data_IF_773429924608
#
_entry.id   IF_773429924608
#
_cell.length_a   1.000
_cell.length_b   1.000
_cell.length_c   1.000
_cell.angle_alpha   90.00
_cell.angle_beta   90.00
_cell.angle_gamma   90.00
#
_symmetry.space_group_name_H-M   'P 1'
#
loop_
_entity.id
_entity.type
_entity.pdbx_description
1 polymer ?
2 non-polymer ?
3 water ?
#
# COMPACT_ATOMS: atom_id res chain seq x y z
N UNK A 23 22.09 5.55 -8.10
CA UNK A 23 20.83 5.66 -7.32
C UNK A 23 20.54 4.36 -6.56
N UNK A 24 20.27 3.20 -7.23
CA UNK A 24 19.61 2.07 -6.57
C UNK A 24 20.39 1.39 -5.43
N UNK A 25 19.89 1.52 -4.19
CA UNK A 25 20.41 0.90 -2.91
C UNK A 25 20.15 -0.61 -2.92
N UNK A 26 21.18 -1.46 -2.75
CA UNK A 26 21.02 -2.94 -2.63
C UNK A 26 21.50 -3.35 -1.23
N UNK A 27 20.59 -3.46 -0.26
CA UNK A 27 20.89 -3.98 1.11
C UNK A 27 21.83 -3.00 1.84
N UNK A 28 21.32 -1.80 2.14
CA UNK A 28 21.91 -0.75 3.04
C UNK A 28 22.98 -1.35 3.95
N UNK A 29 24.17 -0.74 4.00
CA UNK A 29 25.38 -1.24 4.69
C UNK A 29 25.30 -1.08 6.22
N UNK A 30 24.16 -0.64 6.78
CA UNK A 30 23.89 -0.59 8.25
C UNK A 30 22.78 -1.60 8.63
N UNK A 31 22.30 -2.39 7.65
CA UNK A 31 21.34 -3.52 7.80
C UNK A 31 21.98 -4.83 7.33
N UNK A 32 23.23 -5.17 7.72
CA UNK A 32 23.80 -6.47 7.32
C UNK A 32 22.89 -7.58 7.87
N UNK A 33 22.34 -7.34 9.07
CA UNK A 33 21.23 -8.08 9.71
C UNK A 33 19.97 -7.25 9.50
N UNK A 34 18.84 -7.91 9.16
CA UNK A 34 17.56 -7.37 8.61
C UNK A 34 17.47 -7.89 7.17
N UNK A 35 16.62 -8.89 6.97
CA UNK A 35 16.41 -9.60 5.67
C UNK A 35 15.00 -9.29 5.17
N UNK A 36 14.73 -8.12 4.55
CA UNK A 36 13.38 -7.58 4.46
C UNK A 36 12.48 -8.41 3.53
N UNK A 37 11.21 -8.56 3.91
CA UNK A 37 10.31 -9.62 3.41
C UNK A 37 9.27 -8.98 2.53
N UNK A 38 8.69 -9.78 1.65
CA UNK A 38 7.57 -9.36 0.77
C UNK A 38 6.36 -10.22 1.11
N UNK A 39 5.20 -9.58 1.22
CA UNK A 39 3.96 -10.26 1.60
C UNK A 39 2.78 -9.67 0.83
N UNK A 40 1.70 -10.45 0.69
CA UNK A 40 0.38 -9.95 0.27
C UNK A 40 -0.71 -10.51 1.17
N UNK A 41 -1.68 -9.63 1.45
CA UNK A 41 -3.05 -9.96 1.88
C UNK A 41 -3.72 -10.59 0.65
N UNK A 42 -4.39 -11.72 0.87
CA UNK A 42 -5.13 -12.48 -0.16
C UNK A 42 -6.60 -12.49 0.26
N UNK A 43 -7.40 -11.59 -0.30
CA UNK A 43 -8.88 -11.49 -0.07
C UNK A 43 -9.64 -12.16 -1.23
N UNK A 44 -10.20 -13.34 -1.00
CA UNK A 44 -11.01 -14.03 -2.03
C UNK A 44 -10.20 -15.17 -2.63
N UNK A 45 -10.50 -15.52 -3.87
CA UNK A 45 -9.95 -16.74 -4.52
C UNK A 45 -8.44 -16.61 -4.74
N UNK A 46 -7.59 -17.45 -4.11
CA UNK A 46 -6.15 -17.23 -4.17
C UNK A 46 -5.37 -17.82 -5.37
N UNK A 47 -6.08 -18.24 -6.42
CA UNK A 47 -5.52 -19.09 -7.52
C UNK A 47 -4.28 -18.42 -8.13
N UNK A 48 -4.36 -17.09 -8.32
CA UNK A 48 -3.33 -16.30 -9.05
C UNK A 48 -2.23 -15.74 -8.12
N UNK A 49 -2.15 -16.20 -6.89
CA UNK A 49 -0.97 -15.94 -6.04
C UNK A 49 0.24 -16.70 -6.59
N UNK A 50 1.39 -16.02 -6.70
CA UNK A 50 2.69 -16.59 -7.11
C UNK A 50 3.57 -16.69 -5.87
N UNK A 51 3.65 -17.88 -5.26
CA UNK A 51 4.46 -18.12 -4.06
C UNK A 51 5.90 -17.62 -4.22
N UNK A 52 6.44 -17.70 -5.44
CA UNK A 52 7.87 -17.44 -5.77
C UNK A 52 8.20 -15.97 -5.48
N UNK A 53 7.23 -15.05 -5.62
CA UNK A 53 7.40 -13.60 -5.37
C UNK A 53 7.41 -13.25 -3.87
N UNK A 54 6.81 -14.09 -3.01
CA UNK A 54 6.36 -13.72 -1.64
C UNK A 54 7.12 -14.53 -0.58
N UNK A 55 7.46 -13.91 0.56
CA UNK A 55 7.96 -14.62 1.77
C UNK A 55 6.76 -15.06 2.61
N UNK A 56 5.63 -14.37 2.47
CA UNK A 56 4.44 -14.63 3.30
C UNK A 56 3.17 -14.15 2.61
N UNK A 57 2.11 -14.89 2.85
CA UNK A 57 0.72 -14.62 2.41
C UNK A 57 -0.14 -14.51 3.67
N UNK A 58 -1.03 -13.52 3.65
CA UNK A 58 -1.93 -13.24 4.81
C UNK A 58 -3.33 -13.46 4.29
N UNK A 59 -3.94 -14.58 4.65
CA UNK A 59 -5.35 -14.89 4.32
C UNK A 59 -6.27 -13.88 5.02
N UNK A 60 -7.15 -13.24 4.26
CA UNK A 60 -8.18 -12.33 4.80
C UNK A 60 -9.60 -12.84 4.44
N UNK A 61 -10.48 -13.03 5.41
CA UNK A 61 -10.24 -12.87 6.85
C UNK A 61 -10.89 -14.02 7.65
N UNK A 62 -10.46 -14.25 8.88
CA UNK A 62 -11.29 -14.91 9.92
C UNK A 62 -12.16 -13.82 10.54
N UNK A 63 -13.33 -14.16 11.09
CA UNK A 63 -14.24 -13.19 11.78
C UNK A 63 -14.59 -13.69 13.18
N UNK A 64 -15.25 -12.82 13.98
CA UNK A 64 -15.73 -13.12 15.37
C UNK A 64 -17.28 -13.12 15.32
N UNK A 65 -17.94 -14.18 15.78
CA UNK A 65 -19.43 -14.28 15.79
C UNK A 65 -20.01 -13.66 17.07
N UNK A 66 -21.34 -13.69 17.20
CA UNK A 66 -22.08 -13.17 18.39
C UNK A 66 -21.51 -13.71 19.71
N UNK A 67 -21.03 -14.96 19.74
CA UNK A 67 -20.59 -15.66 20.98
C UNK A 67 -19.11 -15.38 21.26
N UNK A 68 -18.42 -14.71 20.36
CA UNK A 68 -16.98 -14.43 20.55
C UNK A 68 -16.16 -15.56 19.98
N UNK A 69 -16.78 -16.44 19.17
CA UNK A 69 -16.12 -17.61 18.55
C UNK A 69 -15.56 -17.23 17.16
N UNK A 70 -14.29 -17.54 16.93
CA UNK A 70 -13.61 -17.41 15.61
C UNK A 70 -14.22 -18.35 14.58
N UNK A 71 -14.48 -17.86 13.37
CA UNK A 71 -14.81 -18.71 12.20
C UNK A 71 -14.17 -18.12 10.92
N UNK A 72 -14.00 -18.97 9.91
CA UNK A 72 -13.55 -18.63 8.52
C UNK A 72 -14.79 -18.63 7.62
N UNK A 73 -15.28 -17.49 7.11
CA UNK A 73 -16.38 -17.53 6.14
C UNK A 73 -16.15 -18.42 4.90
N UNK A 74 -14.92 -18.52 4.36
CA UNK A 74 -14.60 -19.22 3.09
C UNK A 74 -13.38 -20.13 3.27
N UNK A 75 -13.47 -21.22 4.07
CA UNK A 75 -12.29 -22.06 4.35
C UNK A 75 -11.58 -22.66 3.13
N UNK A 76 -12.28 -22.87 2.01
CA UNK A 76 -11.69 -23.58 0.84
C UNK A 76 -10.53 -22.76 0.28
N UNK A 77 -10.65 -21.43 0.29
CA UNK A 77 -9.61 -20.46 -0.14
C UNK A 77 -8.36 -20.58 0.75
N UNK A 78 -8.55 -20.81 2.04
CA UNK A 78 -7.44 -20.88 2.99
C UNK A 78 -6.73 -22.22 2.77
N UNK A 79 -7.48 -23.30 2.60
CA UNK A 79 -6.87 -24.63 2.33
C UNK A 79 -6.11 -24.55 1.01
N UNK A 80 -6.70 -23.93 -0.01
CA UNK A 80 -6.05 -23.78 -1.33
C UNK A 80 -4.73 -23.05 -1.13
N UNK A 81 -4.77 -21.95 -0.40
CA UNK A 81 -3.59 -21.08 -0.14
C UNK A 81 -2.53 -21.85 0.66
N UNK A 82 -2.94 -22.72 1.59
CA UNK A 82 -2.04 -23.52 2.45
C UNK A 82 -1.29 -24.52 1.57
N UNK A 83 -1.92 -24.97 0.48
CA UNK A 83 -1.36 -25.99 -0.42
C UNK A 83 -0.12 -25.45 -1.16
N UNK A 84 0.01 -24.12 -1.33
CA UNK A 84 1.21 -23.49 -1.94
C UNK A 84 2.49 -23.89 -1.20
N UNK A 85 2.39 -24.40 0.03
CA UNK A 85 3.56 -24.83 0.83
C UNK A 85 4.10 -26.17 0.28
N UNK A 86 3.34 -26.85 -0.58
CA UNK A 86 3.85 -28.03 -1.29
C UNK A 86 5.15 -27.71 -1.99
N UNK A 87 5.11 -26.82 -2.99
CA UNK A 87 6.28 -26.47 -3.83
C UNK A 87 7.16 -25.40 -3.16
N UNK A 88 6.66 -24.65 -2.16
CA UNK A 88 7.49 -23.67 -1.40
C UNK A 88 7.29 -23.85 0.10
N UNK A 89 7.90 -24.88 0.74
CA UNK A 89 7.64 -25.19 2.15
C UNK A 89 8.00 -24.05 3.13
N UNK A 90 8.85 -23.11 2.70
CA UNK A 90 9.30 -21.95 3.51
C UNK A 90 8.28 -20.80 3.46
N UNK A 91 7.26 -20.87 2.60
CA UNK A 91 6.21 -19.81 2.53
C UNK A 91 5.50 -19.80 3.88
N UNK A 92 5.27 -18.60 4.40
CA UNK A 92 4.58 -18.38 5.69
C UNK A 92 3.13 -18.07 5.35
N UNK A 93 2.20 -18.83 5.96
CA UNK A 93 0.75 -18.62 5.77
C UNK A 93 0.15 -18.12 7.08
N UNK A 94 -0.43 -16.93 7.00
CA UNK A 94 -0.93 -16.16 8.15
C UNK A 94 -2.42 -16.00 7.90
N UNK A 95 -3.22 -15.99 8.97
CA UNK A 95 -4.64 -15.57 8.92
C UNK A 95 -4.77 -14.24 9.65
N UNK A 96 -5.43 -13.33 8.96
CA UNK A 96 -5.85 -12.03 9.48
C UNK A 96 -7.28 -12.19 10.02
N UNK A 97 -7.47 -11.72 11.25
CA UNK A 97 -8.77 -11.69 11.93
C UNK A 97 -9.21 -10.24 11.90
N UNK A 98 -10.35 -9.95 11.27
CA UNK A 98 -10.99 -8.64 11.43
C UNK A 98 -11.16 -7.94 10.09
N UNK A 99 -10.70 -6.68 10.02
CA UNK A 99 -10.88 -5.84 8.83
C UNK A 99 -11.90 -4.76 9.06
N UNK A 100 -12.02 -3.85 8.11
CA UNK A 100 -12.90 -2.67 8.26
C UNK A 100 -14.33 -3.14 8.59
N UNK A 101 -14.92 -2.61 9.66
CA UNK A 101 -16.30 -2.92 10.08
C UNK A 101 -16.44 -4.22 10.86
N UNK A 102 -15.36 -5.02 11.03
CA UNK A 102 -15.37 -6.33 11.72
C UNK A 102 -15.49 -6.15 13.24
N UNK A 103 -16.67 -6.48 13.76
CA UNK A 103 -17.10 -6.31 15.17
C UNK A 103 -16.53 -7.45 16.02
N UNK A 104 -16.39 -7.20 17.32
CA UNK A 104 -16.10 -8.22 18.33
C UNK A 104 -14.87 -7.91 19.16
N UNK A 105 -13.96 -7.05 18.72
CA UNK A 105 -12.63 -7.01 19.39
C UNK A 105 -12.69 -6.33 20.77
N UNK A 106 -13.48 -5.25 20.88
CA UNK A 106 -13.62 -4.45 22.12
C UNK A 106 -14.15 -5.36 23.24
N UNK A 107 -15.15 -6.19 22.93
CA UNK A 107 -15.70 -7.24 23.84
C UNK A 107 -14.59 -8.26 24.15
N UNK A 108 -13.87 -8.76 23.14
CA UNK A 108 -12.84 -9.82 23.31
C UNK A 108 -11.72 -9.31 24.20
N UNK A 109 -11.44 -8.00 24.14
CA UNK A 109 -10.28 -7.44 24.84
C UNK A 109 -10.63 -7.10 26.29
N UNK A 110 -11.92 -7.06 26.66
CA UNK A 110 -12.41 -6.35 27.88
C UNK A 110 -11.98 -7.02 29.20
N UNK A 111 -11.94 -8.35 29.33
CA UNK A 111 -11.75 -9.06 30.63
C UNK A 111 -10.62 -10.08 30.53
N UNK A 112 -10.08 -10.58 31.67
CA UNK A 112 -9.14 -11.71 31.62
C UNK A 112 -9.77 -12.97 30.97
N UNK A 113 -11.10 -13.10 31.01
CA UNK A 113 -11.82 -14.28 30.48
C UNK A 113 -11.95 -14.19 28.96
N UNK A 114 -12.63 -13.18 28.44
CA UNK A 114 -12.67 -12.86 26.98
C UNK A 114 -11.25 -12.97 26.37
N UNK A 115 -10.21 -12.43 27.02
CA UNK A 115 -8.83 -12.39 26.47
C UNK A 115 -8.27 -13.81 26.43
N UNK A 116 -8.45 -14.60 27.48
CA UNK A 116 -7.97 -16.01 27.53
C UNK A 116 -8.70 -16.81 26.45
N UNK A 117 -10.02 -16.61 26.34
CA UNK A 117 -10.91 -17.32 25.39
C UNK A 117 -10.50 -16.99 23.95
N UNK A 118 -10.34 -15.71 23.62
CA UNK A 118 -9.86 -15.29 22.28
C UNK A 118 -8.52 -15.96 21.98
N UNK A 119 -7.55 -15.81 22.87
CA UNK A 119 -6.21 -16.38 22.65
C UNK A 119 -6.36 -17.87 22.37
N UNK A 120 -7.05 -18.63 23.24
CA UNK A 120 -7.23 -20.11 23.13
C UNK A 120 -7.72 -20.44 21.71
N UNK A 121 -8.66 -19.65 21.16
CA UNK A 121 -9.27 -19.95 19.85
C UNK A 121 -8.26 -19.62 18.73
N UNK A 122 -7.43 -18.61 18.93
CA UNK A 122 -6.35 -18.26 17.97
C UNK A 122 -5.43 -19.47 17.87
N UNK A 123 -5.02 -20.01 19.01
CA UNK A 123 -4.02 -21.10 19.05
C UNK A 123 -4.67 -22.35 18.45
N UNK A 124 -5.98 -22.48 18.63
CA UNK A 124 -6.74 -23.63 18.08
C UNK A 124 -6.76 -23.51 16.56
N UNK A 125 -7.08 -22.35 16.02
CA UNK A 125 -7.10 -22.17 14.55
C UNK A 125 -5.68 -22.36 13.97
N UNK A 126 -4.64 -21.95 14.68
CA UNK A 126 -3.22 -22.12 14.22
C UNK A 126 -2.90 -23.61 14.18
N UNK A 127 -3.24 -24.39 15.20
CA UNK A 127 -2.93 -25.85 15.25
C UNK A 127 -3.76 -26.58 14.19
N UNK A 128 -5.03 -26.20 14.06
CA UNK A 128 -6.04 -26.88 13.21
C UNK A 128 -5.64 -26.79 11.72
N UNK A 129 -5.15 -25.63 11.27
CA UNK A 129 -4.77 -25.37 9.86
C UNK A 129 -3.25 -25.43 9.63
N UNK A 130 -2.47 -25.80 10.64
CA UNK A 130 -0.99 -25.71 10.63
C UNK A 130 -0.57 -24.33 10.10
N UNK A 131 -1.15 -23.25 10.62
CA UNK A 131 -0.76 -21.87 10.22
C UNK A 131 0.62 -21.55 10.78
N UNK A 132 1.30 -20.60 10.16
CA UNK A 132 2.61 -20.07 10.62
C UNK A 132 2.35 -18.93 11.63
N UNK A 133 1.15 -18.34 11.59
CA UNK A 133 0.66 -17.54 12.70
C UNK A 133 -0.52 -16.68 12.30
N UNK A 134 -0.63 -15.51 12.92
CA UNK A 134 -1.91 -14.75 12.92
C UNK A 134 -1.61 -13.26 12.79
N UNK A 135 -2.55 -12.53 12.21
CA UNK A 135 -2.49 -11.08 12.03
C UNK A 135 -3.76 -10.53 12.66
N UNK A 136 -3.68 -9.45 13.44
CA UNK A 136 -4.90 -8.90 14.10
C UNK A 136 -5.28 -7.59 13.43
N UNK A 137 -6.49 -7.50 12.88
CA UNK A 137 -6.95 -6.32 12.12
C UNK A 137 -8.14 -5.68 12.83
N UNK A 138 -7.87 -5.12 14.00
CA UNK A 138 -8.86 -4.29 14.74
C UNK A 138 -8.79 -2.86 14.21
N UNK A 139 -9.88 -2.37 13.61
CA UNK A 139 -9.91 -1.13 12.83
C UNK A 139 -11.00 -0.19 13.37
N UNK A 140 -10.80 0.43 14.53
CA UNK A 140 -9.53 0.52 15.24
C UNK A 140 -9.88 0.52 16.73
N UNK A 141 -8.99 0.05 17.63
CA UNK A 141 -9.26 0.17 19.05
C UNK A 141 -9.58 1.63 19.40
N UNK A 142 -10.55 1.84 20.27
CA UNK A 142 -10.90 3.17 20.80
C UNK A 142 -11.79 3.97 19.87
N UNK A 143 -12.05 3.46 18.66
CA UNK A 143 -12.81 4.21 17.62
C UNK A 143 -13.97 3.38 17.12
N UNK A 144 -15.11 4.03 16.92
CA UNK A 144 -16.35 3.48 16.33
C UNK A 144 -16.59 4.07 14.94
N UNK A 145 -15.51 4.48 14.25
CA UNK A 145 -15.60 5.08 12.89
C UNK A 145 -16.24 4.06 11.95
N UNK A 146 -15.78 2.80 11.95
CA UNK A 146 -16.24 1.71 11.04
C UNK A 146 -17.65 1.20 11.39
N UNK A 147 -18.24 1.71 12.50
CA UNK A 147 -19.56 1.31 13.01
C UNK A 147 -19.49 0.27 14.12
N UNK A 148 -18.30 -0.19 14.51
CA UNK A 148 -18.08 -1.21 15.58
C UNK A 148 -18.13 -0.53 16.95
N UNK A 149 -18.30 -1.36 17.98
CA UNK A 149 -18.16 -1.02 19.41
C UNK A 149 -16.73 -0.52 19.71
N UNK A 150 -16.62 0.56 20.47
CA UNK A 150 -15.36 1.02 21.10
C UNK A 150 -15.61 1.39 22.54
N UNK A 151 -14.53 1.39 23.33
CA UNK A 151 -14.47 1.82 24.75
C UNK A 151 -13.13 2.50 24.98
N UNK A 152 -13.10 3.55 25.83
CA UNK A 152 -11.84 4.21 26.23
C UNK A 152 -10.68 3.26 26.59
N UNK A 153 -10.98 2.14 27.25
CA UNK A 153 -10.01 1.13 27.74
C UNK A 153 -9.47 0.26 26.58
N UNK A 154 -10.05 0.31 25.37
CA UNK A 154 -9.60 -0.48 24.20
C UNK A 154 -8.08 -0.44 24.06
N UNK A 155 -7.46 0.72 24.26
CA UNK A 155 -6.02 0.94 23.98
C UNK A 155 -5.19 0.12 24.94
N UNK A 156 -5.42 0.22 26.24
CA UNK A 156 -4.60 -0.58 27.19
C UNK A 156 -4.99 -2.05 27.02
N UNK A 157 -6.25 -2.31 26.69
CA UNK A 157 -6.81 -3.69 26.60
C UNK A 157 -6.14 -4.39 25.42
N UNK A 158 -5.89 -3.67 24.31
CA UNK A 158 -5.25 -4.25 23.11
C UNK A 158 -3.94 -4.91 23.51
N UNK A 159 -3.16 -4.25 24.34
CA UNK A 159 -1.81 -4.76 24.74
C UNK A 159 -1.97 -6.09 25.49
N UNK A 160 -3.00 -6.16 26.34
CA UNK A 160 -3.24 -7.36 27.18
C UNK A 160 -3.78 -8.49 26.28
N UNK A 161 -4.61 -8.15 25.30
CA UNK A 161 -5.08 -9.17 24.34
C UNK A 161 -3.86 -9.78 23.62
N UNK A 162 -3.00 -8.94 23.05
CA UNK A 162 -1.80 -9.39 22.31
C UNK A 162 -0.92 -10.22 23.25
N UNK A 163 -0.79 -9.81 24.50
CA UNK A 163 -0.01 -10.54 25.53
C UNK A 163 -0.62 -11.93 25.69
N UNK A 164 -1.94 -12.01 25.82
CA UNK A 164 -2.67 -13.29 25.99
C UNK A 164 -2.48 -14.18 24.75
N UNK A 165 -2.53 -13.62 23.54
CA UNK A 165 -2.26 -14.40 22.29
C UNK A 165 -0.80 -14.90 22.30
N UNK A 166 0.15 -14.02 22.54
CA UNK A 166 1.58 -14.43 22.51
C UNK A 166 1.87 -15.52 23.56
N UNK A 167 1.26 -15.40 24.75
CA UNK A 167 1.47 -16.36 25.88
C UNK A 167 1.09 -17.77 25.40
N UNK A 168 0.00 -17.91 24.63
CA UNK A 168 -0.52 -19.24 24.17
C UNK A 168 0.23 -19.73 22.91
N UNK A 169 0.37 -18.91 21.87
CA UNK A 169 0.87 -19.41 20.54
C UNK A 169 2.38 -19.64 20.59
N UNK A 170 3.09 -18.96 21.50
CA UNK A 170 4.56 -19.07 21.69
C UNK A 170 5.34 -18.04 20.87
N UNK A 171 6.67 -18.07 20.97
CA UNK A 171 7.56 -17.10 20.27
C UNK A 171 7.77 -17.54 18.81
N UNK A 172 7.66 -18.85 18.52
CA UNK A 172 7.97 -19.44 17.19
C UNK A 172 6.83 -19.23 16.19
N UNK A 173 5.79 -18.47 16.50
CA UNK A 173 4.69 -18.18 15.55
C UNK A 173 4.63 -16.67 15.30
N UNK A 174 4.25 -16.32 14.08
CA UNK A 174 4.11 -14.94 13.64
C UNK A 174 2.88 -14.35 14.32
N UNK A 175 3.08 -13.18 14.92
CA UNK A 175 1.96 -12.37 15.38
C UNK A 175 2.20 -10.98 14.80
N UNK A 176 1.18 -10.38 14.20
CA UNK A 176 1.28 -9.05 13.58
C UNK A 176 -0.03 -8.31 13.83
N UNK A 177 0.01 -7.01 13.67
CA UNK A 177 -1.12 -6.10 13.94
C UNK A 177 -1.14 -5.19 12.74
N UNK A 178 -2.32 -5.00 12.16
CA UNK A 178 -2.57 -4.04 11.08
C UNK A 178 -3.00 -2.75 11.75
N UNK A 179 -2.31 -1.64 11.44
CA UNK A 179 -2.69 -0.30 11.92
C UNK A 179 -2.11 0.82 11.07
N UNK A 180 -2.40 2.06 11.45
CA UNK A 180 -1.92 3.28 10.78
C UNK A 180 -0.84 3.90 11.66
N UNK A 181 -0.19 4.94 11.14
CA UNK A 181 0.87 5.67 11.85
C UNK A 181 0.41 7.07 12.18
N UNK A 182 -0.88 7.36 12.06
CA UNK A 182 -1.38 8.74 12.31
C UNK A 182 -1.44 8.98 13.83
N UNK A 183 -1.61 10.24 14.22
CA UNK A 183 -1.49 10.75 15.62
C UNK A 183 -2.56 10.07 16.48
N UNK A 184 -3.82 10.18 16.05
CA UNK A 184 -4.99 9.51 16.65
C UNK A 184 -4.71 8.06 17.02
N UNK A 185 -4.10 7.26 16.12
CA UNK A 185 -3.84 5.81 16.34
C UNK A 185 -2.76 5.69 17.44
N UNK A 186 -1.74 6.53 17.42
CA UNK A 186 -0.62 6.36 18.38
C UNK A 186 -1.07 6.70 19.81
N UNK A 187 -1.96 7.67 19.95
CA UNK A 187 -2.42 8.22 21.25
C UNK A 187 -3.71 7.55 21.77
N UNK A 188 -4.58 7.04 20.90
CA UNK A 188 -5.97 6.59 21.23
C UNK A 188 -6.28 5.14 20.84
N UNK A 189 -5.41 4.44 20.09
CA UNK A 189 -5.69 3.06 19.62
C UNK A 189 -4.66 2.09 20.20
N UNK A 190 -3.38 2.37 20.17
CA UNK A 190 -2.38 1.38 20.60
C UNK A 190 -1.24 2.05 21.37
N UNK A 191 -0.65 1.25 22.25
CA UNK A 191 0.54 1.55 23.07
C UNK A 191 1.68 1.01 22.24
N UNK A 192 2.15 1.79 21.26
CA UNK A 192 3.17 1.33 20.28
C UNK A 192 4.35 0.74 21.02
N UNK A 193 4.82 1.40 22.07
CA UNK A 193 6.06 0.95 22.81
C UNK A 193 5.76 -0.33 23.59
N UNK A 194 4.52 -0.54 24.04
CA UNK A 194 4.13 -1.76 24.79
C UNK A 194 3.92 -2.95 23.83
N UNK A 195 3.21 -2.76 22.70
CA UNK A 195 2.93 -3.89 21.75
C UNK A 195 4.17 -4.26 20.96
N UNK A 196 5.10 -3.32 20.77
CA UNK A 196 6.35 -3.50 19.99
C UNK A 196 7.03 -4.81 20.32
N UNK A 197 7.43 -5.10 21.59
CA UNK A 197 8.16 -6.32 21.91
C UNK A 197 7.32 -7.60 21.88
N UNK A 198 5.99 -7.49 21.81
CA UNK A 198 5.07 -8.66 21.78
C UNK A 198 4.98 -9.19 20.35
N UNK A 199 4.77 -8.30 19.38
CA UNK A 199 4.48 -8.66 17.96
C UNK A 199 5.77 -8.85 17.17
N UNK A 200 5.67 -9.48 16.02
CA UNK A 200 6.79 -9.70 15.07
C UNK A 200 6.80 -8.56 14.06
N UNK A 201 5.63 -8.07 13.67
CA UNK A 201 5.50 -7.01 12.66
C UNK A 201 4.32 -6.12 12.98
N UNK A 202 4.43 -4.85 12.61
CA UNK A 202 3.31 -3.88 12.56
C UNK A 202 3.12 -3.61 11.08
N UNK A 203 1.94 -3.97 10.58
CA UNK A 203 1.57 -3.91 9.15
C UNK A 203 0.96 -2.54 8.93
N UNK A 204 1.82 -1.60 8.54
CA UNK A 204 1.44 -0.19 8.38
C UNK A 204 0.56 -0.08 7.15
N UNK A 205 -0.70 0.26 7.36
CA UNK A 205 -1.71 0.45 6.28
C UNK A 205 -1.61 1.88 5.77
N UNK A 206 -0.55 2.13 5.01
CA UNK A 206 -0.14 3.45 4.52
C UNK A 206 -0.88 3.73 3.23
N UNK A 207 -2.22 3.73 3.28
CA UNK A 207 -3.13 3.96 2.12
C UNK A 207 -4.49 4.36 2.64
N UNK A 208 -5.44 4.59 1.75
CA UNK A 208 -6.82 5.05 2.07
C UNK A 208 -6.81 6.42 2.76
N UNK A 209 -5.77 7.24 2.61
CA UNK A 209 -5.72 8.60 3.22
C UNK A 209 -7.02 9.35 2.92
N UNK A 210 -7.66 9.14 1.76
CA UNK A 210 -8.87 9.91 1.31
C UNK A 210 -10.19 9.14 1.47
N UNK A 211 -10.17 7.97 2.11
CA UNK A 211 -11.35 7.10 2.34
C UNK A 211 -12.47 7.80 3.14
N UNK A 212 -12.18 8.85 3.90
CA UNK A 212 -13.20 9.58 4.68
C UNK A 212 -13.59 10.95 4.10
N UNK A 213 -13.08 11.33 2.91
CA UNK A 213 -13.25 12.68 2.31
C UNK A 213 -14.12 12.62 1.04
N UNK A 214 -14.98 13.63 0.82
CA UNK A 214 -15.70 13.91 -0.47
C UNK A 214 -15.52 15.38 -0.86
N UNK A 215 -15.94 15.77 -2.07
CA UNK A 215 -15.76 17.12 -2.63
C UNK A 215 -14.28 17.46 -2.80
N UNK A 216 -13.83 18.71 -2.52
CA UNK A 216 -12.47 19.12 -2.87
C UNK A 216 -11.43 18.20 -2.25
N UNK A 217 -11.48 17.99 -0.94
CA UNK A 217 -10.46 17.23 -0.15
C UNK A 217 -10.54 15.73 -0.48
N UNK A 218 -11.53 15.28 -1.25
CA UNK A 218 -11.61 13.91 -1.76
C UNK A 218 -10.62 13.64 -2.89
N UNK A 219 -10.30 14.67 -3.69
CA UNK A 219 -9.51 14.53 -4.95
C UNK A 219 -8.02 14.76 -4.64
N UNK A 220 -7.50 14.04 -3.65
CA UNK A 220 -6.08 14.12 -3.23
C UNK A 220 -5.50 12.71 -3.34
N UNK A 221 -4.21 12.54 -3.05
CA UNK A 221 -3.53 11.22 -2.97
C UNK A 221 -3.99 10.43 -1.74
N UNK A 222 -4.11 9.12 -1.93
CA UNK A 222 -4.53 8.11 -0.91
C UNK A 222 -3.28 7.55 -0.21
N UNK A 223 -2.10 7.56 -0.84
CA UNK A 223 -0.86 6.88 -0.38
C UNK A 223 0.42 7.68 -0.74
N UNK A 224 0.36 9.01 -0.67
CA UNK A 224 1.53 9.89 -0.92
C UNK A 224 2.70 9.46 -0.04
N UNK A 225 3.88 9.22 -0.60
CA UNK A 225 5.04 8.81 0.23
C UNK A 225 5.51 10.04 1.05
N UNK A 226 5.56 11.24 0.44
CA UNK A 226 5.88 12.53 1.11
C UNK A 226 4.73 13.53 0.92
N UNK A 227 4.78 14.68 1.58
CA UNK A 227 3.74 15.74 1.45
C UNK A 227 3.90 16.44 0.08
N UNK A 228 2.81 17.07 -0.39
CA UNK A 228 2.69 17.89 -1.62
C UNK A 228 1.41 18.74 -1.56
N UNK A 229 1.08 19.43 -2.66
CA UNK A 229 -0.18 20.23 -2.84
C UNK A 229 -1.39 19.31 -2.96
N UNK A 230 -1.18 18.07 -3.38
CA UNK A 230 -2.28 17.14 -3.76
C UNK A 230 -2.48 16.06 -2.70
N UNK A 231 -1.91 16.21 -1.50
CA UNK A 231 -2.14 15.30 -0.35
C UNK A 231 -2.89 16.03 0.75
N UNK A 232 -3.57 15.28 1.60
CA UNK A 232 -4.24 15.80 2.83
C UNK A 232 -3.19 16.39 3.77
N UNK A 233 -3.38 17.62 4.31
CA UNK A 233 -2.46 18.13 5.34
C UNK A 233 -2.40 17.10 6.49
N UNK A 234 -1.18 16.65 6.82
CA UNK A 234 -0.90 15.65 7.86
C UNK A 234 -0.53 14.27 7.32
N UNK A 235 -1.34 13.74 6.38
CA UNK A 235 -1.28 12.33 5.91
C UNK A 235 -0.20 12.15 4.86
N UNK A 236 0.77 11.31 5.18
CA UNK A 236 1.85 10.85 4.28
C UNK A 236 2.47 9.54 4.81
N UNK A 237 2.95 8.66 3.93
CA UNK A 237 3.54 7.37 4.38
C UNK A 237 4.69 7.69 5.35
N UNK A 238 5.59 8.59 4.95
CA UNK A 238 6.86 8.90 5.68
C UNK A 238 6.55 9.36 7.10
N UNK A 239 5.59 10.26 7.28
CA UNK A 239 5.16 10.75 8.61
C UNK A 239 4.58 9.60 9.46
N UNK A 240 3.99 8.56 8.85
CA UNK A 240 3.41 7.41 9.59
C UNK A 240 4.53 6.51 10.04
N UNK A 241 5.53 6.32 9.18
CA UNK A 241 6.73 5.52 9.58
C UNK A 241 7.49 6.23 10.71
N UNK A 242 7.66 7.55 10.60
CA UNK A 242 8.43 8.33 11.61
C UNK A 242 7.63 8.37 12.93
N UNK A 243 6.32 8.65 12.87
CA UNK A 243 5.43 8.64 14.05
C UNK A 243 5.55 7.31 14.78
N UNK A 244 5.45 6.18 14.06
CA UNK A 244 5.55 4.84 14.71
C UNK A 244 6.95 4.66 15.32
N UNK A 245 8.00 5.13 14.63
CA UNK A 245 9.42 4.89 15.06
C UNK A 245 9.70 5.64 16.37
N UNK A 246 9.20 6.88 16.48
CA UNK A 246 9.43 7.81 17.61
C UNK A 246 8.55 7.43 18.82
N UNK A 247 7.40 6.76 18.58
CA UNK A 247 6.53 6.15 19.63
C UNK A 247 7.07 4.77 20.06
N UNK A 248 8.21 4.32 19.53
CA UNK A 248 8.97 3.17 20.05
C UNK A 248 8.82 1.91 19.21
N UNK A 249 8.25 1.96 18.00
CA UNK A 249 8.25 0.75 17.10
C UNK A 249 9.59 0.63 16.39
N UNK A 250 10.37 -0.46 16.60
CA UNK A 250 11.61 -0.66 15.86
C UNK A 250 11.34 -0.61 14.35
N UNK A 251 12.31 -0.13 13.58
CA UNK A 251 12.11 0.10 12.14
C UNK A 251 11.88 -1.26 11.45
N UNK A 252 12.67 -2.28 11.79
CA UNK A 252 12.75 -3.66 11.26
C UNK A 252 11.43 -4.43 11.40
N UNK A 253 10.50 -3.95 12.21
CA UNK A 253 9.22 -4.63 12.51
C UNK A 253 8.12 -3.91 11.72
N UNK A 254 8.43 -2.78 11.09
CA UNK A 254 7.43 -2.07 10.25
C UNK A 254 7.40 -2.68 8.85
N UNK A 255 6.21 -3.09 8.39
CA UNK A 255 5.98 -3.52 6.99
C UNK A 255 5.22 -2.43 6.28
N UNK A 256 5.74 -1.93 5.17
CA UNK A 256 5.13 -0.80 4.46
C UNK A 256 4.06 -1.37 3.52
N UNK A 257 2.86 -0.85 3.62
CA UNK A 257 1.68 -1.32 2.88
C UNK A 257 1.48 -0.49 1.63
N UNK A 258 1.34 -1.17 0.49
CA UNK A 258 1.05 -0.54 -0.84
C UNK A 258 -0.33 -1.00 -1.30
N UNK A 259 -1.20 -0.08 -1.74
CA UNK A 259 -2.49 -0.42 -2.34
C UNK A 259 -2.33 -0.88 -3.80
N UNK A 260 -2.96 -2.00 -4.18
CA UNK A 260 -3.03 -2.51 -5.57
C UNK A 260 -4.39 -2.15 -6.12
N UNK A 261 -4.93 -1.05 -5.62
CA UNK A 261 -6.18 -0.44 -6.13
C UNK A 261 -5.92 1.06 -6.23
N UNK A 262 -6.81 1.75 -6.94
CA UNK A 262 -6.91 3.22 -7.02
C UNK A 262 -8.08 3.70 -6.23
N UNK A 263 -8.01 4.92 -5.67
CA UNK A 263 -9.13 5.55 -4.95
C UNK A 263 -9.26 7.00 -5.41
N UNK A 264 -10.50 7.51 -5.42
CA UNK A 264 -10.87 8.95 -5.52
C UNK A 264 -11.91 9.23 -4.43
N UNK A 265 -11.45 9.74 -3.29
CA UNK A 265 -12.28 10.04 -2.11
C UNK A 265 -12.95 8.80 -1.56
N UNK A 266 -13.98 8.97 -0.74
CA UNK A 266 -14.72 7.89 -0.05
C UNK A 266 -15.49 7.04 -1.07
N UNK A 267 -15.82 7.61 -2.23
CA UNK A 267 -16.89 7.14 -3.14
C UNK A 267 -16.37 5.98 -3.99
N UNK A 268 -15.30 6.18 -4.74
CA UNK A 268 -14.92 5.29 -5.87
C UNK A 268 -13.57 4.61 -5.59
N UNK A 269 -13.47 3.31 -5.86
CA UNK A 269 -12.22 2.53 -5.86
C UNK A 269 -12.19 1.67 -7.12
N UNK A 270 -10.99 1.35 -7.59
CA UNK A 270 -10.80 0.46 -8.76
C UNK A 270 -9.60 -0.43 -8.47
N UNK A 271 -9.68 -1.70 -8.82
CA UNK A 271 -8.56 -2.66 -8.76
C UNK A 271 -7.53 -2.25 -9.81
N UNK A 272 -6.26 -2.60 -9.62
CA UNK A 272 -5.24 -2.34 -10.66
C UNK A 272 -5.74 -2.95 -11.98
N UNK A 273 -6.19 -4.20 -11.96
CA UNK A 273 -6.82 -4.88 -13.14
C UNK A 273 -7.84 -3.95 -13.82
N UNK A 274 -8.70 -3.25 -13.08
CA UNK A 274 -9.75 -2.36 -13.63
C UNK A 274 -9.16 -1.03 -14.18
N UNK A 275 -8.02 -0.56 -13.68
CA UNK A 275 -7.28 0.60 -14.26
C UNK A 275 -6.56 0.16 -15.55
N UNK A 276 -5.93 -1.01 -15.51
CA UNK A 276 -5.24 -1.70 -16.64
C UNK A 276 -6.19 -1.84 -17.84
N UNK A 277 -7.51 -1.83 -17.61
CA UNK A 277 -8.51 -2.12 -18.67
C UNK A 277 -9.21 -0.82 -19.09
N UNK A 278 -9.62 0.03 -18.15
CA UNK A 278 -10.53 1.18 -18.42
C UNK A 278 -9.87 2.57 -18.19
N UNK A 279 -8.55 2.68 -18.00
CA UNK A 279 -7.93 3.94 -17.53
C UNK A 279 -6.55 4.26 -18.15
N UNK A 280 -5.62 3.32 -18.40
CA UNK A 280 -4.18 3.70 -18.60
C UNK A 280 -3.62 3.36 -20.01
N UNK A 281 -3.74 2.13 -20.52
CA UNK A 281 -3.02 1.74 -21.77
C UNK A 281 -3.99 1.67 -22.94
N UNK A 282 -3.92 2.65 -23.87
CA UNK A 282 -4.84 2.81 -25.04
C UNK A 282 -4.54 1.75 -26.10
N UNK A 283 -5.58 0.99 -26.50
CA UNK A 283 -5.59 -0.14 -27.47
C UNK A 283 -4.30 -0.97 -27.32
N UNK A 284 -3.91 -1.28 -26.06
CA UNK A 284 -2.78 -2.17 -25.72
C UNK A 284 -1.42 -1.53 -25.95
N UNK A 285 -1.36 -0.35 -26.59
CA UNK A 285 -0.13 0.41 -26.89
C UNK A 285 0.46 0.96 -25.59
N UNK A 286 1.72 0.62 -25.33
CA UNK A 286 2.41 1.00 -24.08
C UNK A 286 3.41 2.11 -24.40
N UNK A 287 3.42 3.17 -23.60
CA UNK A 287 4.33 4.32 -23.69
C UNK A 287 5.69 3.94 -23.08
N UNK A 288 6.76 4.12 -23.86
CA UNK A 288 8.19 3.90 -23.44
C UNK A 288 9.02 5.15 -23.74
N UNK A 289 10.18 5.29 -23.10
CA UNK A 289 11.09 6.45 -23.25
C UNK A 289 12.56 5.97 -23.30
N UNK A 290 13.27 6.42 -24.33
CA UNK A 290 14.74 6.29 -24.48
C UNK A 290 15.35 7.55 -23.86
N UNK A 291 15.95 7.42 -22.68
CA UNK A 291 16.57 8.55 -21.91
C UNK A 291 17.97 8.91 -22.43
N UNK A 292 18.63 7.96 -23.12
CA UNK A 292 19.84 8.16 -23.96
C UNK A 292 19.43 9.03 -25.17
N UNK A 293 18.62 8.45 -26.08
CA UNK A 293 18.06 9.04 -27.31
C UNK A 293 17.29 10.33 -27.04
N UNK A 294 16.63 10.44 -25.88
CA UNK A 294 15.86 11.63 -25.41
C UNK A 294 14.55 11.81 -26.19
N UNK A 295 13.93 10.72 -26.66
CA UNK A 295 12.67 10.74 -27.45
C UNK A 295 11.69 9.66 -26.96
N UNK A 296 10.36 9.90 -27.03
CA UNK A 296 9.36 8.88 -26.70
C UNK A 296 9.16 7.85 -27.81
N UNK A 297 8.58 6.70 -27.46
CA UNK A 297 8.19 5.65 -28.43
C UNK A 297 7.09 4.79 -27.81
N UNK A 298 6.50 3.91 -28.60
CA UNK A 298 5.43 2.98 -28.19
C UNK A 298 5.84 1.53 -28.51
N UNK A 299 5.50 0.61 -27.60
CA UNK A 299 5.61 -0.86 -27.82
C UNK A 299 4.19 -1.47 -27.80
N UNK A 300 4.03 -2.57 -28.50
CA UNK A 300 2.82 -3.45 -28.46
C UNK A 300 3.22 -4.85 -28.94
N UNK A 301 2.96 -5.86 -28.08
CA UNK A 301 3.22 -7.32 -28.32
C UNK A 301 4.73 -7.57 -28.43
N UNK A 302 5.51 -7.04 -27.46
CA UNK A 302 6.96 -7.17 -27.33
C UNK A 302 7.71 -6.07 -28.07
N UNK A 303 7.21 -5.69 -29.25
CA UNK A 303 7.92 -4.95 -30.33
C UNK A 303 7.81 -3.43 -30.16
N UNK A 304 8.83 -2.71 -30.66
CA UNK A 304 8.83 -1.25 -30.93
C UNK A 304 7.87 -0.97 -32.10
N UNK A 305 6.94 -0.02 -31.89
CA UNK A 305 5.67 0.14 -32.65
C UNK A 305 5.45 1.56 -33.20
N UNK A 306 6.02 2.59 -32.57
CA UNK A 306 5.88 4.01 -33.02
C UNK A 306 7.01 4.91 -32.47
N UNK A 307 7.56 5.80 -33.32
CA UNK A 307 8.51 6.89 -32.98
C UNK A 307 7.85 8.25 -33.26
N UNK A 308 7.79 9.12 -32.26
CA UNK A 308 7.20 10.47 -32.41
C UNK A 308 7.92 11.40 -31.44
N UNK A 309 7.45 12.65 -31.36
CA UNK A 309 7.84 13.67 -30.36
C UNK A 309 6.61 14.08 -29.52
N UNK A 310 6.77 14.13 -28.20
CA UNK A 310 5.71 14.58 -27.25
C UNK A 310 6.25 15.84 -26.57
N UNK A 311 5.66 16.24 -25.45
CA UNK A 311 5.92 17.54 -24.81
C UNK A 311 7.34 17.60 -24.22
N UNK A 312 7.80 16.44 -23.73
CA UNK A 312 9.13 16.28 -23.07
C UNK A 312 10.23 16.34 -24.14
N UNK A 313 10.21 15.48 -25.16
CA UNK A 313 11.23 15.51 -26.25
C UNK A 313 11.18 16.86 -27.01
N UNK A 314 10.06 17.60 -27.02
CA UNK A 314 10.03 18.99 -27.61
C UNK A 314 10.67 20.00 -26.65
N UNK A 315 10.44 19.84 -25.35
CA UNK A 315 11.12 20.69 -24.34
C UNK A 315 12.64 20.51 -24.44
N UNK A 316 13.10 19.25 -24.57
CA UNK A 316 14.54 18.86 -24.67
C UNK A 316 15.14 19.38 -25.99
N UNK A 317 14.45 19.18 -27.13
CA UNK A 317 14.86 19.75 -28.46
C UNK A 317 14.94 21.29 -28.36
N UNK A 318 13.95 21.97 -27.77
CA UNK A 318 13.95 23.46 -27.70
C UNK A 318 15.05 23.93 -26.72
N UNK A 319 15.39 23.11 -25.72
CA UNK A 319 16.56 23.37 -24.83
C UNK A 319 17.83 23.37 -25.70
N UNK A 320 18.03 22.32 -26.48
CA UNK A 320 19.19 22.13 -27.38
C UNK A 320 19.33 23.38 -28.25
N UNK A 321 18.21 23.94 -28.71
CA UNK A 321 18.22 25.13 -29.61
C UNK A 321 18.85 26.28 -28.82
N UNK A 322 18.45 26.42 -27.58
CA UNK A 322 18.81 27.60 -26.77
C UNK A 322 20.24 27.41 -26.24
N UNK A 323 20.64 26.20 -25.87
CA UNK A 323 21.97 26.01 -25.25
C UNK A 323 22.98 26.14 -26.40
N UNK A 324 22.65 25.65 -27.60
CA UNK A 324 23.57 25.56 -28.77
C UNK A 324 23.48 26.76 -29.74
N UNK A 325 22.83 27.85 -29.36
CA UNK A 325 22.72 29.12 -30.15
C UNK A 325 22.25 28.86 -31.59
N UNK A 326 21.24 27.99 -31.77
CA UNK A 326 20.60 27.77 -33.10
C UNK A 326 19.62 28.91 -33.41
N UNK A 327 19.12 28.95 -34.65
CA UNK A 327 18.27 30.06 -35.15
C UNK A 327 16.81 29.94 -34.70
N UNK A 328 16.36 28.75 -34.35
CA UNK A 328 14.97 28.56 -33.90
C UNK A 328 14.58 27.17 -34.20
N UNK A 329 13.28 26.92 -34.25
CA UNK A 329 12.70 25.58 -34.43
C UNK A 329 11.52 25.72 -35.40
N UNK A 330 11.08 24.61 -35.96
CA UNK A 330 9.99 24.54 -36.95
C UNK A 330 9.42 23.14 -36.82
N UNK A 331 8.16 22.97 -37.23
CA UNK A 331 7.45 21.67 -37.28
C UNK A 331 7.01 21.42 -38.71
N UNK A 332 6.96 20.14 -39.03
CA UNK A 332 6.28 19.50 -40.16
C UNK A 332 5.20 18.62 -39.55
N UNK A 333 3.91 18.99 -39.60
CA UNK A 333 3.36 20.24 -40.11
C UNK A 333 2.13 20.59 -39.25
N UNK A 334 1.73 21.85 -39.13
CA UNK A 334 0.53 22.31 -38.36
C UNK A 334 -0.70 21.43 -38.59
N UNK A 335 -0.91 20.95 -39.82
CA UNK A 335 -2.06 20.12 -40.28
C UNK A 335 -2.16 18.80 -39.55
N UNK A 336 -1.08 18.35 -38.90
CA UNK A 336 -1.03 17.04 -38.18
C UNK A 336 -1.40 17.21 -36.70
N UNK A 337 -1.57 18.45 -36.27
CA UNK A 337 -1.66 18.92 -34.87
C UNK A 337 -2.73 20.02 -34.87
N UNK A 338 -3.98 19.64 -35.23
CA UNK A 338 -5.11 20.58 -35.50
C UNK A 338 -5.46 21.34 -34.22
N UNK A 339 -5.25 20.75 -33.03
CA UNK A 339 -5.54 21.41 -31.74
C UNK A 339 -4.35 22.26 -31.25
N UNK A 340 -3.21 22.26 -31.95
CA UNK A 340 -2.03 23.13 -31.62
C UNK A 340 -1.43 22.74 -30.27
N UNK A 341 -1.48 21.47 -29.93
CA UNK A 341 -0.93 20.96 -28.64
C UNK A 341 0.60 20.94 -28.76
N UNK A 342 1.13 20.28 -29.80
CA UNK A 342 2.60 20.27 -30.04
C UNK A 342 3.09 21.69 -30.32
N UNK A 343 2.37 22.46 -31.15
CA UNK A 343 2.74 23.83 -31.53
C UNK A 343 2.97 24.66 -30.27
N UNK A 344 2.06 24.57 -29.30
CA UNK A 344 2.12 25.37 -28.05
C UNK A 344 3.42 25.03 -27.31
N UNK A 345 3.68 23.73 -27.13
CA UNK A 345 4.84 23.15 -26.43
C UNK A 345 6.08 23.72 -27.11
N UNK A 346 6.15 23.62 -28.44
CA UNK A 346 7.28 24.11 -29.26
C UNK A 346 7.40 25.63 -29.09
N UNK A 347 6.32 26.39 -29.08
CA UNK A 347 6.41 27.87 -28.96
C UNK A 347 6.86 28.27 -27.55
N UNK A 348 6.35 27.59 -26.53
CA UNK A 348 6.67 27.92 -25.11
C UNK A 348 8.12 27.46 -24.83
N UNK A 349 8.51 26.32 -25.41
CA UNK A 349 9.87 25.73 -25.32
C UNK A 349 10.96 26.73 -25.63
N UNK A 350 10.72 27.56 -26.63
CA UNK A 350 11.58 28.70 -27.10
C UNK A 350 11.28 29.98 -26.31
N UNK A 351 10.03 30.35 -26.07
CA UNK A 351 9.69 31.74 -25.63
C UNK A 351 9.60 31.86 -24.09
N UNK A 352 9.24 30.79 -23.37
CA UNK A 352 9.05 30.84 -21.89
C UNK A 352 9.33 29.44 -21.33
N UNK A 353 10.58 28.97 -21.42
CA UNK A 353 10.88 27.57 -21.09
C UNK A 353 10.65 27.24 -19.60
N UNK A 354 10.60 28.25 -18.73
CA UNK A 354 10.29 28.08 -17.29
C UNK A 354 8.85 27.56 -17.16
N UNK A 355 7.91 28.15 -17.90
CA UNK A 355 6.46 27.81 -17.83
C UNK A 355 6.25 26.33 -18.24
N UNK A 356 7.00 25.87 -19.24
CA UNK A 356 6.81 24.54 -19.86
C UNK A 356 7.42 23.47 -18.94
N UNK A 357 8.60 23.76 -18.36
CA UNK A 357 9.24 22.92 -17.30
C UNK A 357 8.26 22.71 -16.14
N UNK A 358 7.69 23.78 -15.55
CA UNK A 358 6.64 23.68 -14.49
C UNK A 358 5.52 22.72 -14.91
N UNK A 359 4.98 22.88 -16.12
CA UNK A 359 3.95 21.99 -16.72
C UNK A 359 4.38 20.52 -16.65
N UNK A 360 5.62 20.21 -17.05
CA UNK A 360 6.11 18.81 -17.25
C UNK A 360 6.55 18.20 -15.90
N UNK A 361 6.83 19.03 -14.89
CA UNK A 361 7.14 18.60 -13.49
C UNK A 361 5.89 17.89 -12.93
N UNK A 362 4.71 18.28 -13.41
CA UNK A 362 3.39 17.72 -13.02
C UNK A 362 2.87 16.69 -14.00
N UNK A 363 3.74 15.96 -14.69
CA UNK A 363 3.36 14.94 -15.73
C UNK A 363 4.37 13.77 -15.75
N UNK A 364 5.67 14.09 -15.77
CA UNK A 364 6.74 13.09 -15.98
C UNK A 364 7.35 12.69 -14.62
N UNK A 365 7.20 11.39 -14.34
CA UNK A 365 7.83 10.69 -13.21
C UNK A 365 9.34 10.75 -13.29
N UNK A 366 9.94 11.43 -12.29
CA UNK A 366 11.39 11.49 -12.01
C UNK A 366 11.74 10.45 -10.93
N UNK A 367 12.93 9.84 -11.01
CA UNK A 367 13.55 9.07 -9.91
C UNK A 367 13.98 10.03 -8.79
#
# INVERSE_FOLDING_TARGET
GPAMKTLKDSKKLVRPQITDPYNPIVENANCPDINPIVAEYVLGNPTNVDAQLLDAVIFAFAEIDQSGNLFIPYPRFLNQLLALKGEKPSLKVIVAIGGWGAEGFSDAALTPTSRYNFARQVNQMINEYALDGIDIDWEYPGSSASGITSRPQDRENFTLLLTAIRDVIGDDKWLSVAGTGDRGYINSSAEIDKIAPIIDYFNLMSYDFTAGETGPNGRKHQANLFDSDLSLPGYSVDAMVRNLENAGMPSEKILLGIPFYGRLGATITRTYDELRRDYINKNGYEYRFDNTAQVPYLVKDGDFAMSYDDALSIFLKTQYVLRNCLGGVFSWTSTYDQANILARTMSIGINDPEVLKEELEGIYGQF
#
